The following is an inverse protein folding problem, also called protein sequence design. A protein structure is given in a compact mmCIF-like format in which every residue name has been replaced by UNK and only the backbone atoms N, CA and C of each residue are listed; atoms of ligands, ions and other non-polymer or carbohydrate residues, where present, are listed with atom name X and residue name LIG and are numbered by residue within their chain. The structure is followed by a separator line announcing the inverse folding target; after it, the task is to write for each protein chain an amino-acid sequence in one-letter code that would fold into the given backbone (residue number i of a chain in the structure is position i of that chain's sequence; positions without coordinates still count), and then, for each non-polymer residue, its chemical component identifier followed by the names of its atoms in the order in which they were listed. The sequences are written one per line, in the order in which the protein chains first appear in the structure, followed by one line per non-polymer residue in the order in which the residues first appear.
data_IF_983626771117
#
_entry.id   IF_983626771117
#
_cell.length_a   1.000
_cell.length_b   1.000
_cell.length_c   1.000
_cell.angle_alpha   90.00
_cell.angle_beta   90.00
_cell.angle_gamma   90.00
#
_symmetry.space_group_name_H-M   'P 1'
#
loop_
_entity.id
_entity.type
_entity.pdbx_description
1 polymer ?
#
# COMPACT_ATOMS: atom_id res chain seq x y z
N UNK A 1 10.14 -11.36 -15.86
CA UNK A 1 8.88 -11.07 -15.46
C UNK A 1 8.57 -10.37 -13.80
N UNK A 2 7.91 -9.22 -14.36
CA UNK A 2 7.79 -8.66 -12.09
C UNK A 2 7.11 -9.85 -11.59
N UNK A 3 7.45 -10.06 -9.91
CA UNK A 3 6.65 -10.81 -9.37
C UNK A 3 6.15 -10.02 -8.38
N UNK A 4 5.18 -10.29 -8.17
CA UNK A 4 3.80 -9.45 -7.19
C UNK A 4 3.77 -10.80 -5.97
N UNK A 5 3.42 -11.07 -4.26
CA UNK A 5 2.99 -11.41 -3.71
C UNK A 5 2.08 -10.72 -2.53
N UNK A 6 1.12 -10.96 -2.02
CA UNK A 6 0.44 -10.77 -1.18
C UNK A 6 -0.09 -11.24 -0.29
N UNK A 7 0.12 -10.77 0.62
CA UNK A 7 -0.64 -11.26 2.13
C UNK A 7 -1.17 -10.32 3.35
N UNK A 8 -2.33 -11.09 3.69
CA UNK A 8 -2.88 -10.22 4.66
C UNK A 8 -2.04 -11.15 5.93
N UNK A 9 -1.18 -10.11 6.89
CA UNK A 9 -0.15 -10.77 7.88
C UNK A 9 -1.15 -10.75 8.94
N UNK A 10 -2.36 -10.46 9.37
CA UNK A 10 -3.29 -10.21 10.64
C UNK A 10 -2.00 -10.09 12.03
N UNK A 11 -1.08 -8.55 11.66
CA UNK A 11 -0.57 -8.74 12.79
C UNK A 11 1.67 -8.96 12.62
N UNK A 12 2.04 -8.08 11.86
CA UNK A 12 3.55 -8.09 11.15
C UNK A 12 4.69 -8.44 12.40
N UNK A 13 4.06 -8.45 13.87
CA UNK A 13 4.96 -8.41 14.76
C UNK A 13 4.66 -10.21 14.95
N UNK A 14 3.45 -10.57 15.01
CA UNK A 14 2.96 -11.59 15.54
C UNK A 14 3.45 -13.27 14.12
N UNK A 15 3.49 -12.49 12.68
CA UNK A 15 3.85 -13.15 11.86
C UNK A 15 5.42 -13.11 11.27
N UNK A 16 6.17 -12.30 12.05
CA UNK A 16 7.56 -12.14 12.38
C UNK A 16 7.95 -13.11 13.05
N UNK A 17 7.50 -13.81 14.32
CA UNK A 17 8.15 -14.92 15.47
C UNK A 17 7.07 -16.38 14.52
N UNK A 18 6.74 -16.28 13.55
CA UNK A 18 6.19 -17.27 12.54
C UNK A 18 6.66 -17.61 11.26
N UNK A 19 8.04 -17.24 11.39
CA UNK A 19 8.72 -16.97 10.15
C UNK A 19 8.49 -16.50 8.71
N UNK A 20 7.78 -15.53 9.21
CA UNK A 20 7.82 -14.38 7.82
C UNK A 20 9.10 -13.86 7.60
N UNK A 21 10.11 -13.64 8.49
CA UNK A 21 11.23 -12.86 7.43
C UNK A 21 12.03 -13.94 6.95
N UNK A 22 11.91 -15.55 7.59
CA UNK A 22 12.43 -16.23 6.40
C UNK A 22 12.13 -16.81 5.43
N UNK A 23 10.71 -16.61 5.05
CA UNK A 23 9.67 -16.30 3.98
C UNK A 23 10.13 -15.26 3.27
N UNK A 24 10.50 -14.28 3.81
CA UNK A 24 10.91 -12.89 2.98
C UNK A 24 12.55 -13.08 2.08
N UNK A 25 12.83 -13.69 2.75
CA UNK A 25 13.97 -13.86 2.73
C UNK A 25 14.53 -14.94 1.54
N UNK A 26 13.52 -16.13 1.34
CA UNK A 26 13.71 -17.32 0.42
C UNK A 26 12.33 -16.92 -0.84
N UNK A 27 11.83 -16.33 -0.39
CA UNK A 27 10.62 -15.61 -1.76
C UNK A 27 11.58 -14.99 -2.72
N UNK A 28 10.89 -15.02 -4.40
CA UNK A 28 11.30 -14.93 -5.42
C UNK A 28 10.66 -13.90 -5.80
N UNK A 29 9.51 -12.88 -5.20
CA UNK A 29 9.29 -12.13 -4.63
C UNK A 29 9.66 -10.83 -5.81
N UNK A 30 9.39 -10.05 -6.37
CA UNK A 30 9.75 -8.67 -6.16
C UNK A 30 9.34 -7.49 -5.78
N UNK A 31 8.37 -7.63 -5.82
CA UNK A 31 7.51 -6.62 -4.50
C UNK A 31 6.25 -8.26 -3.57
N UNK A 32 6.44 -7.12 -2.49
CA UNK A 32 5.35 -7.79 -1.71
C UNK A 32 4.49 -6.85 -0.67
N UNK A 33 2.99 -7.10 -1.28
CA UNK A 33 1.79 -6.16 -0.62
C UNK A 33 1.30 -7.18 1.05
N UNK A 34 1.34 -6.34 2.43
CA UNK A 34 0.89 -6.82 3.24
C UNK A 34 -0.47 -6.12 3.36
N UNK A 35 -0.96 -6.47 4.05
CA UNK A 35 -2.18 -6.67 4.67
C UNK A 35 -2.24 -6.91 6.25
N UNK A 36 -3.01 -5.29 7.11
CA UNK A 36 -3.19 -5.99 8.47
C UNK A 36 -2.12 -6.26 9.26
N UNK A 37 -1.29 -4.98 8.55
CA UNK A 37 0.01 -4.93 9.49
C UNK A 37 -0.11 -4.73 11.13
N UNK A 38 -0.82 -4.63 11.50
CA UNK A 38 -1.32 -3.60 12.48
C UNK A 38 0.08 -3.75 13.55
N UNK A 39 0.85 -2.68 13.24
CA UNK A 39 1.53 -2.39 14.06
C UNK A 39 2.47 -0.45 13.52
N UNK A 40 2.77 0.41 14.95
CA UNK A 40 3.22 1.56 14.11
C UNK A 40 4.84 1.29 13.54
N UNK A 41 5.88 1.98 12.83
CA UNK A 41 7.33 1.79 12.56
C UNK A 41 7.92 1.28 14.30
N UNK A 42 7.76 2.34 14.93
CA UNK A 42 8.64 1.46 16.08
C UNK A 42 8.02 0.96 17.23
N UNK A 43 6.83 -0.13 16.45
CA UNK A 43 6.83 -1.43 17.14
C UNK A 43 7.63 -2.60 16.33
N UNK A 44 8.21 -2.11 15.60
CA UNK A 44 8.72 -2.89 14.72
C UNK A 44 10.28 -3.33 14.72
N UNK A 45 10.93 -4.90 15.61
CA UNK A 45 12.17 -4.71 15.40
C UNK A 45 12.74 -4.24 14.02
N UNK A 46 14.10 -3.78 13.66
CA UNK A 46 14.93 -3.23 12.64
C UNK A 46 15.02 -3.99 11.59
N UNK A 47 15.21 -5.52 11.43
CA UNK A 47 14.92 -6.62 11.04
C UNK A 47 14.05 -6.78 9.94
N UNK A 48 12.72 -6.13 10.64
CA UNK A 48 11.66 -6.20 10.25
C UNK A 48 11.03 -5.29 9.48
N UNK A 49 11.44 -4.49 10.12
CA UNK A 49 11.29 -2.53 9.51
C UNK A 49 12.04 -2.44 8.38
N UNK A 50 13.23 -2.96 8.33
CA UNK A 50 14.06 -2.16 7.41
C UNK A 50 14.54 -3.58 7.05
N UNK A 51 14.24 -4.78 6.27
CA UNK A 51 14.77 -5.81 5.59
C UNK A 51 15.60 -6.26 5.07
N UNK A 52 16.89 -6.69 4.78
CA UNK A 52 18.15 -6.23 4.19
C UNK A 52 17.69 -6.64 2.81
N UNK A 53 17.96 -5.84 2.09
CA UNK A 53 17.88 -6.10 -0.16
C UNK A 53 16.40 -5.66 -0.61
N UNK A 54 15.41 -5.51 0.76
CA UNK A 54 13.92 -4.40 0.62
C UNK A 54 13.88 -3.16 1.16
N UNK A 55 13.49 -2.49 0.02
CA UNK A 55 12.87 -1.11 0.41
C UNK A 55 11.62 -1.34 0.89
N UNK A 56 11.25 -0.84 1.84
CA UNK A 56 9.74 -0.87 2.69
C UNK A 56 9.18 0.33 2.88
N UNK A 57 7.79 0.48 2.56
CA UNK A 57 6.96 1.61 3.07
C UNK A 57 5.85 1.11 3.28
N UNK A 58 5.66 1.77 4.58
CA UNK A 58 4.29 1.63 5.59
C UNK A 58 3.38 2.33 5.76
N UNK A 59 2.19 2.62 5.91
CA UNK A 59 1.01 3.11 6.13
C UNK A 59 0.25 2.27 7.58
N UNK A 60 0.82 3.28 8.16
CA UNK A 60 -0.06 2.55 9.85
C UNK A 60 -1.45 3.15 9.78
N UNK A 61 -2.50 2.56 10.62
CA UNK A 61 -3.57 2.99 11.30
C UNK A 61 -3.48 4.35 12.17
N UNK A 62 -3.67 5.40 12.48
CA UNK A 62 -4.18 6.34 13.07
C UNK A 62 -5.02 5.31 14.41
N UNK A 63 -5.73 4.30 14.32
CA UNK A 63 -6.19 3.49 15.29
C UNK A 63 -5.18 2.47 15.82
N UNK A 64 -4.49 1.99 16.91
CA UNK A 64 -3.67 1.77 17.34
C UNK A 64 -3.71 -0.04 17.22
N UNK A 65 -3.38 -0.75 16.54
CA UNK A 65 -3.39 -2.50 16.40
C UNK A 65 -4.43 -2.14 15.46
N UNK A 66 -4.70 -1.56 14.67
CA UNK A 66 -5.90 -2.20 13.61
C UNK A 66 -5.16 -1.77 12.20
N UNK A 67 -5.92 -2.77 11.10
CA UNK A 67 -5.44 -2.24 9.87
C UNK A 67 -4.10 -1.91 9.24
N UNK A 68 -3.46 -1.06 8.99
CA UNK A 68 -2.20 -0.91 8.53
C UNK A 68 -1.61 -2.17 7.43
N UNK A 69 -0.82 -1.40 6.03
CA UNK A 69 -0.75 -1.97 5.05
C UNK A 69 0.83 -1.73 4.72
N UNK A 70 1.71 -2.23 3.55
CA UNK A 70 2.81 -1.93 3.25
C UNK A 70 2.72 -2.50 1.72
N UNK A 71 3.86 -1.86 1.76
CA UNK A 71 4.58 -2.23 0.20
C UNK A 71 6.08 -2.57 0.83
N UNK A 72 6.91 -3.64 0.35
CA UNK A 72 7.89 -4.20 0.21
C UNK A 72 8.59 -4.38 -0.87
N UNK A 73 9.76 -4.05 -1.68
CA UNK A 73 10.25 -3.93 -2.89
C UNK A 73 11.31 -4.09 -2.94
N UNK A 74 12.59 -5.11 -3.73
CA UNK A 74 13.30 -4.88 -4.42
C UNK A 74 14.46 -4.14 -4.62
N UNK A 75 13.54 -3.25 -5.29
CA UNK A 75 14.02 -1.70 -6.40
C UNK A 75 13.03 -0.71 -5.54
N UNK A 76 14.19 0.18 -5.17
CA UNK A 76 13.45 1.56 -5.18
C UNK A 76 12.12 2.04 -6.02
N UNK A 77 11.24 2.64 -5.01
CA UNK A 77 9.97 3.19 -5.92
C UNK A 77 10.32 4.33 -6.23
N UNK A 78 10.15 4.67 -7.63
CA UNK A 78 10.37 5.98 -8.64
C UNK A 78 9.40 7.14 -7.30
N UNK A 79 7.92 6.79 -6.75
CA UNK A 79 7.35 7.67 -5.78
C UNK A 79 6.60 6.51 -5.16
N UNK A 80 6.21 7.35 -3.96
CA UNK A 80 5.26 6.42 -3.14
C UNK A 80 4.57 7.17 -2.35
N UNK A 81 3.25 6.59 -2.15
CA UNK A 81 1.38 7.34 -1.82
C UNK A 81 0.53 6.83 -0.94
N UNK A 82 0.61 7.15 -0.01
CA UNK A 82 -0.16 7.19 1.51
C UNK A 82 -1.92 7.63 1.05
N UNK A 83 -2.89 6.73 1.43
CA UNK A 83 -3.67 7.54 0.56
C UNK A 83 -4.30 7.91 -0.51
N UNK A 84 -5.60 8.63 -0.80
CA UNK A 84 -5.55 8.80 -2.08
C UNK A 84 -6.85 10.46 -2.21
N UNK A 85 -5.95 11.07 -0.59
CA UNK A 85 -6.38 12.49 -0.63
C UNK A 85 -7.59 13.00 0.07
N UNK A 86 -8.22 11.35 0.66
CA UNK A 86 -9.74 11.86 1.85
C UNK A 86 -8.98 11.77 3.13
N UNK A 87 -9.09 12.48 3.87
CA UNK A 87 -8.43 12.78 5.16
C UNK A 87 -9.09 11.56 5.97
N UNK A 88 -10.48 10.74 6.23
CA UNK A 88 -10.58 9.92 6.66
C UNK A 88 -9.85 8.99 6.72
N UNK A 89 -9.89 8.17 5.23
CA UNK A 89 -9.06 6.92 4.81
C UNK A 89 -7.53 7.21 4.50
N UNK A 90 -7.14 8.13 4.43
CA UNK A 90 -5.46 8.51 4.44
C UNK A 90 -4.84 8.54 5.68
N UNK A 91 -5.65 8.60 7.14
CA UNK A 91 -5.07 8.25 7.72
C UNK A 91 -5.35 6.68 8.76
N UNK A 92 -6.58 5.88 8.21
CA UNK A 92 -6.96 4.68 8.28
C UNK A 92 -6.07 3.55 8.07
N UNK A 93 -4.74 3.68 7.68
CA UNK A 93 -3.76 2.98 6.94
C UNK A 93 -4.70 1.85 5.92
N UNK A 94 -5.20 1.75 5.28
CA UNK A 94 -5.81 1.00 4.21
C UNK A 94 -5.39 1.07 3.13
N UNK A 95 -4.30 2.27 2.31
CA UNK A 95 -3.51 2.35 1.10
C UNK A 95 -2.29 2.74 1.14
N UNK A 96 -1.60 2.03 0.49
CA UNK A 96 0.03 2.63 0.03
C UNK A 96 0.40 2.29 -1.60
N UNK A 97 0.81 2.89 -2.24
CA UNK A 97 1.33 2.93 -3.45
C UNK A 97 2.76 3.32 -3.82
N UNK A 98 3.46 2.27 -4.80
CA UNK A 98 4.65 2.32 -4.84
C UNK A 98 4.30 2.20 -6.61
N UNK A 99 5.30 3.46 -7.13
CA UNK A 99 5.24 3.40 -8.52
C UNK A 99 6.98 3.22 -8.82
N UNK A 100 6.70 2.18 -10.46
CA UNK A 100 7.93 1.67 -10.60
C UNK A 100 7.56 2.13 -12.06
N UNK A 101 9.19 2.25 -13.23
CA UNK A 101 9.12 2.46 -14.65
C UNK A 101 7.43 2.41 -15.60
N UNK A 102 7.18 1.10 -14.96
CA UNK A 102 5.92 0.71 -16.11
C UNK A 102 4.67 0.46 -15.06
N UNK A 103 4.77 0.18 -14.28
CA UNK A 103 3.58 -0.37 -13.36
C UNK A 103 3.38 0.70 -11.63
N UNK A 104 2.14 0.61 -11.66
CA UNK A 104 1.61 1.05 -9.96
C UNK A 104 1.80 0.28 -9.41
N UNK A 105 2.32 -0.44 -7.78
CA UNK A 105 1.55 -1.45 -7.42
C UNK A 105 1.31 -0.91 -6.43
N UNK A 106 -0.12 -1.41 -5.65
CA UNK A 106 -0.77 -0.75 -4.42
C UNK A 106 -1.03 -1.83 -3.33
N UNK A 107 -0.91 -1.52 -2.16
CA UNK A 107 -1.31 -2.80 -1.29
C UNK A 107 -2.62 -2.12 -0.43
N UNK A 108 -3.72 -2.88 -0.47
CA UNK A 108 -5.02 -1.89 -0.41
C UNK A 108 -5.24 -3.20 0.98
N UNK A 109 -6.31 -2.80 1.61
CA UNK A 109 -6.63 -3.96 2.93
C UNK A 109 -8.26 -2.43 3.32
N UNK A 110 -9.31 -3.55 2.59
CA UNK A 110 -11.18 -2.67 2.67
C UNK A 110 -11.13 -2.93 4.18
N UNK A 111 -12.02 -2.16 4.64
CA UNK A 111 -13.29 -2.35 5.53
C UNK A 111 -13.90 -3.80 5.14
N UNK A 112 -14.44 -5.01 6.25
CA UNK A 112 -15.49 -6.05 6.09
C UNK A 112 -16.52 -5.37 6.70
N UNK A 113 -17.88 -4.30 5.91
CA UNK A 113 -19.03 -4.00 5.90
C UNK A 113 -19.40 -5.31 6.40
N UNK A 114 -20.44 -4.90 7.33
CA UNK A 114 -21.72 -5.86 7.63
C UNK A 114 -22.92 -5.57 6.70
N UNK A 115 -23.73 -6.13 5.46
CA UNK A 115 -24.45 -5.86 4.87
C UNK A 115 -26.00 -4.81 5.85
N UNK A 116 -26.25 -4.24 5.77
CA UNK A 116 -27.73 -3.28 6.10
C UNK A 116 -26.67 -2.44 7.43
N UNK A 117 -25.86 -2.20 7.69
CA UNK A 117 -25.02 -1.39 8.25
C UNK A 117 -24.46 0.25 7.78
N UNK A 118 -24.40 1.01 9.04
CA UNK A 118 -23.65 2.26 8.33
C UNK A 118 -21.90 2.36 8.06
N UNK A 119 -21.76 1.10 7.92
CA UNK A 119 -20.35 0.80 8.12
C UNK A 119 -19.93 0.26 6.36
N UNK A 120 -21.14 -0.06 6.05
CA UNK A 120 -21.40 -0.81 4.85
C UNK A 120 -21.16 0.60 3.15
N UNK A 121 -22.28 1.32 3.90
CA UNK A 121 -21.95 3.20 3.44
C UNK A 121 -20.42 3.52 3.03
N UNK A 122 -19.65 3.29 4.03
CA UNK A 122 -18.07 3.67 4.52
C UNK A 122 -17.58 2.81 3.22
N UNK A 123 -18.21 1.61 3.15
CA UNK A 123 -17.33 0.85 2.27
C UNK A 123 -17.13 0.68 1.19
N UNK A 124 -18.68 1.29 0.35
CA UNK A 124 -18.79 1.82 -0.63
C UNK A 124 -18.00 2.75 -1.53
N UNK A 125 -17.60 3.82 -0.17
CA UNK A 125 -17.10 5.30 -0.68
C UNK A 125 -15.19 4.76 -0.71
N UNK A 126 -15.12 3.79 0.20
CA UNK A 126 -13.45 2.87 0.41
C UNK A 126 -13.03 2.78 -1.04
N UNK A 127 -14.06 1.50 -1.18
CA UNK A 127 -13.94 0.88 -2.31
C UNK A 127 -13.65 1.45 -3.89
N UNK A 128 -14.80 2.28 -4.18
CA UNK A 128 -14.83 3.55 -5.09
C UNK A 128 -13.78 4.75 -5.00
N UNK A 129 -13.54 4.82 -4.13
CA UNK A 129 -12.05 5.83 -3.99
C UNK A 129 -10.87 4.85 -4.29
N UNK A 130 -10.70 3.95 -3.75
CA UNK A 130 -9.16 3.38 -4.13
C UNK A 130 -9.57 2.36 -5.73
N UNK A 131 -10.10 2.25 -6.47
CA UNK A 131 -10.54 1.51 -7.33
C UNK A 131 -10.46 2.53 -8.61
N UNK A 132 -10.48 3.78 -8.03
CA UNK A 132 -10.91 4.72 -9.16
C UNK A 132 -9.40 5.48 -9.17
N UNK A 133 -9.13 5.94 -8.13
CA UNK A 133 -7.82 6.59 -7.56
C UNK A 133 -6.20 6.77 -8.73
N UNK A 134 -5.79 5.27 -9.38
CA UNK A 134 -5.22 4.98 -10.11
C UNK A 134 -5.31 5.71 -11.32
N UNK A 135 -6.61 5.03 -11.71
CA UNK A 135 -7.49 5.12 -13.88
C UNK A 135 -7.02 6.72 -13.72
N UNK A 136 -7.65 7.51 -12.60
CA UNK A 136 -7.83 9.07 -12.62
C UNK A 136 -6.64 9.73 -12.65
N UNK A 137 -5.40 9.37 -11.71
CA UNK A 137 -4.37 9.97 -11.72
C UNK A 137 -3.66 9.64 -13.62
N UNK A 138 -3.61 8.70 -14.30
CA UNK A 138 -3.28 7.83 -15.15
C UNK A 138 -3.83 8.94 -16.39
N UNK A 139 -5.24 9.24 -16.44
CA UNK A 139 -5.86 9.94 -16.96
C UNK A 139 -5.32 11.54 -16.69
N UNK A 140 -5.10 12.09 -15.64
CA UNK A 140 -4.55 13.51 -15.40
C UNK A 140 -3.28 13.87 -15.88
N UNK A 141 -2.16 12.64 -15.44
CA UNK A 141 -1.00 12.69 -16.32
C UNK A 141 -0.84 12.77 -17.79
N UNK A 142 -1.79 11.69 -18.35
CA UNK A 142 -1.92 12.27 -19.91
C UNK A 142 -2.14 13.60 -20.44
N UNK A 143 -3.23 14.02 -19.57
CA UNK A 143 -4.01 15.45 -19.83
C UNK A 143 -2.68 16.51 -19.72
N UNK A 144 -1.94 16.49 -18.44
CA UNK A 144 -0.76 17.44 -18.42
C UNK A 144 0.35 17.41 -19.19
N UNK A 145 0.78 16.12 -20.17
CA UNK A 145 1.78 15.89 -20.87
C UNK A 145 1.20 16.64 -22.00
N UNK A 146 -0.21 16.29 -22.41
CA UNK A 146 -0.83 17.09 -23.84
C UNK A 146 -0.80 18.72 -23.73
N UNK A 147 -0.59 19.66 -22.45
CA UNK A 147 -0.44 20.79 -22.51
C UNK A 147 0.58 21.27 -22.30
N UNK A 148 1.95 20.23 -22.48
CA UNK A 148 3.16 20.82 -22.33
C UNK A 148 3.29 21.14 -23.64
N UNK A 149 3.24 20.79 -24.65
CA UNK A 149 3.29 20.57 -25.90
C UNK A 149 2.62 21.92 -26.90
N UNK A 150 2.76 22.82 -26.44
CA UNK A 150 2.12 24.28 -27.12
C UNK A 150 2.95 25.33 -26.64
N UNK A 151 3.52 25.96 -27.56
CA UNK A 151 4.01 27.45 -27.41
C UNK A 151 6.06 27.51 -26.93
N UNK A 152 6.17 27.40 -27.90
CA UNK A 152 7.79 27.87 -27.93
C UNK A 152 8.46 28.22 -29.40
N UNK A 153 7.91 28.76 -30.13
CA UNK A 153 7.88 29.28 -31.34
C UNK A 153 9.32 29.52 -32.19
#
# INVERSE_FOLDING_TARGET
MLRLSTINVNGLRAAARKGYVEWLAATDADVVALQEVRAEPEQLPDHVLRPEGWHAQFAPSAIKGRAGVALLSRREPQAVRVGFGDPEFDTAGRYVECEFERVVVGSVYLPSGEAGTPKQAGEGRVTGGVLLHPAQRRRRAAAAGKHGRGVGG
#
